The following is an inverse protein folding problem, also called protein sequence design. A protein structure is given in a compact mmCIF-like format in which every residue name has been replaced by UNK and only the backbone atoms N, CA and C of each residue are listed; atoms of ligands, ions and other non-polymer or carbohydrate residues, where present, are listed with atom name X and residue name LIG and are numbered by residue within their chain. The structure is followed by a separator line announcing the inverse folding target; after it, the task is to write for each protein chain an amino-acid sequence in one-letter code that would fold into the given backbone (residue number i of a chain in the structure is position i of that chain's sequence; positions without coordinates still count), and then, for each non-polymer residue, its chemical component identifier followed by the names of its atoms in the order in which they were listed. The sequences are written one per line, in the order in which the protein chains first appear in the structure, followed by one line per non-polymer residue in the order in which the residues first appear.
data_IF_840420529286
#
_entry.id   IF_840420529286
#
_cell.length_a   1.000
_cell.length_b   1.000
_cell.length_c   1.000
_cell.angle_alpha   90.00
_cell.angle_beta   90.00
_cell.angle_gamma   90.00
#
_symmetry.space_group_name_H-M   'P 1'
#
loop_
_entity.id
_entity.type
_entity.pdbx_description
1 polymer ?
#
# COMPACT_ATOMS: atom_id res chain seq x y z
N UNK A 1 -26.45 3.88 -17.40
CA UNK A 1 -25.77 3.86 -16.26
C UNK A 1 -25.20 4.23 -15.18
N UNK A 2 -26.69 5.23 -14.69
CA UNK A 2 -26.67 5.68 -13.44
C UNK A 2 -27.05 4.85 -11.93
N UNK A 3 -27.91 4.14 -12.57
CA UNK A 3 -28.25 3.11 -11.00
C UNK A 3 -27.29 2.07 -10.98
N UNK A 4 -26.50 2.23 -11.86
CA UNK A 4 -24.92 1.07 -11.14
C UNK A 4 -24.05 1.63 -10.48
N UNK A 5 -24.20 2.94 -10.51
CA UNK A 5 -22.86 3.57 -9.41
C UNK A 5 -23.33 4.26 -7.89
N UNK A 6 -24.95 4.00 -8.16
CA UNK A 6 -25.04 3.57 -6.55
C UNK A 6 -25.24 2.80 -5.76
N UNK A 7 -25.55 1.61 -6.10
CA UNK A 7 -24.86 -0.01 -5.19
C UNK A 7 -23.15 0.04 -5.40
N UNK A 8 -22.36 0.55 -6.15
CA UNK A 8 -21.23 0.58 -5.91
C UNK A 8 -20.79 1.50 -5.11
N UNK A 9 -21.15 3.00 -4.35
CA UNK A 9 -20.92 3.51 -3.16
C UNK A 9 -21.33 3.21 -2.08
N UNK A 10 -22.72 2.60 -2.59
CA UNK A 10 -23.47 2.17 -1.21
C UNK A 10 -22.63 0.95 -0.78
N UNK A 11 -21.96 0.04 -1.51
CA UNK A 11 -21.09 -0.73 -0.58
C UNK A 11 -19.82 -0.46 -0.54
N UNK A 12 -19.26 0.25 -0.87
CA UNK A 12 -18.03 1.25 -0.50
C UNK A 12 -18.36 1.58 1.16
N UNK A 13 -18.99 2.33 1.22
CA UNK A 13 -19.65 2.94 2.50
C UNK A 13 -19.82 1.69 3.14
N UNK A 14 -21.03 1.12 3.17
CA UNK A 14 -21.10 -0.38 4.01
C UNK A 14 -20.17 -0.73 4.12
N UNK A 15 -18.92 -1.55 3.86
CA UNK A 15 -17.69 -2.33 3.53
C UNK A 15 -16.38 -0.75 4.45
N UNK A 16 -16.50 0.42 4.60
CA UNK A 16 -15.72 1.87 5.34
C UNK A 16 -16.50 1.26 6.33
N UNK A 17 -17.57 1.68 6.69
CA UNK A 17 -18.50 1.35 8.05
C UNK A 17 -18.25 0.32 8.64
N UNK A 18 -18.47 -0.95 8.39
CA UNK A 18 -18.21 -2.04 9.20
C UNK A 18 -16.58 -1.97 9.07
N UNK A 19 -15.70 -1.75 8.78
CA UNK A 19 -14.13 -1.78 8.89
C UNK A 19 -14.20 -0.79 10.20
N UNK A 20 -14.43 0.20 10.05
CA UNK A 20 -14.45 1.52 11.24
C UNK A 20 -15.07 0.96 12.27
N UNK A 21 -16.38 0.21 12.45
CA UNK A 21 -16.84 -0.45 13.72
C UNK A 21 -15.98 -1.20 13.98
N UNK A 22 -15.35 -2.22 13.22
CA UNK A 22 -14.66 -3.16 13.50
C UNK A 22 -13.69 -2.39 14.48
N UNK A 23 -12.62 -1.62 13.79
CA UNK A 23 -11.49 -1.33 14.49
C UNK A 23 -11.98 -0.50 15.75
N UNK A 24 -12.86 -0.19 15.88
CA UNK A 24 -13.80 0.48 17.67
C UNK A 24 -14.33 -0.41 18.37
N UNK A 25 -14.41 -1.29 17.65
CA UNK A 25 -14.85 -3.27 18.75
C UNK A 25 -13.51 -4.00 19.41
N UNK A 26 -12.68 -4.09 17.93
CA UNK A 26 -11.55 -4.90 18.22
C UNK A 26 -10.85 -4.07 17.60
N UNK A 27 -9.63 -2.85 17.92
CA UNK A 27 -9.19 -2.12 17.66
C UNK A 27 -7.43 -3.24 17.20
N UNK A 28 -7.39 -3.87 17.92
CA UNK A 28 -6.46 -5.11 17.30
C UNK A 28 -6.49 -6.02 16.01
N UNK A 29 -7.66 -6.55 16.06
CA UNK A 29 -8.35 -7.26 14.83
C UNK A 29 -7.92 -6.01 13.36
N UNK A 30 -8.85 -5.04 13.80
CA UNK A 30 -8.82 -3.97 12.88
C UNK A 30 -7.38 -3.60 12.54
N UNK A 31 -6.13 -3.37 12.90
CA UNK A 31 -5.17 -3.03 12.69
C UNK A 31 -4.87 -4.24 12.25
N UNK A 32 -4.23 -5.18 12.47
CA UNK A 32 -3.74 -6.92 11.67
C UNK A 32 -4.71 -6.84 9.89
N UNK A 33 -6.06 -6.16 10.55
CA UNK A 33 -6.73 -6.65 9.23
C UNK A 33 -6.39 -5.21 7.76
N UNK A 34 -5.56 -4.40 8.65
CA UNK A 34 -5.45 -2.75 7.94
C UNK A 34 -4.19 -3.42 7.09
N UNK A 35 -3.27 -3.86 8.15
CA UNK A 35 -1.82 -4.31 6.96
C UNK A 35 -1.98 -5.23 6.13
N UNK A 36 -3.30 -6.59 6.14
CA UNK A 36 -3.71 -7.39 5.32
C UNK A 36 -4.18 -6.52 3.89
N UNK A 37 -5.16 -5.65 4.30
CA UNK A 37 -5.82 -4.91 3.14
C UNK A 37 -4.73 -4.11 2.37
N UNK A 38 -3.78 -3.43 3.06
CA UNK A 38 -2.53 -2.97 2.57
C UNK A 38 -1.50 -3.91 1.77
N UNK A 39 -1.66 -5.04 1.96
CA UNK A 39 -0.57 -5.85 1.17
C UNK A 39 -1.23 -6.56 0.46
N UNK A 40 -2.63 -6.51 -0.05
CA UNK A 40 -3.39 -7.56 -0.77
C UNK A 40 -3.40 -6.49 -1.98
N UNK A 41 -3.80 -5.10 -1.37
CA UNK A 41 -4.14 -4.19 -2.27
C UNK A 41 -2.73 -3.48 -3.02
N UNK A 42 -2.31 -3.21 -2.15
CA UNK A 42 -0.36 -2.91 -2.76
C UNK A 42 0.11 -3.63 -3.42
N UNK A 43 0.22 -5.08 -3.34
CA UNK A 43 0.86 -6.42 -4.08
C UNK A 43 0.11 -6.71 -5.37
N UNK A 44 -1.29 -6.34 -5.16
CA UNK A 44 -2.61 -6.61 -6.13
C UNK A 44 -2.82 -5.89 -7.20
N UNK A 45 -2.30 -4.34 -7.01
CA UNK A 45 -2.30 -2.80 -7.82
C UNK A 45 -0.48 -3.47 -8.70
N UNK A 46 0.64 -3.65 -8.13
CA UNK A 46 1.25 -3.44 -8.58
C UNK A 46 1.56 -4.80 -9.63
N UNK A 47 0.86 -5.94 -9.26
CA UNK A 47 0.87 -7.25 -10.14
C UNK A 47 0.07 -7.00 -11.23
N UNK A 48 -1.32 -5.62 -11.30
CA UNK A 48 -2.00 -5.76 -12.45
C UNK A 48 -0.98 -4.45 -13.26
N UNK A 49 -0.16 -4.07 -12.85
CA UNK A 49 0.87 -3.00 -13.30
C UNK A 49 1.80 -3.66 -14.23
N UNK A 50 2.48 -4.54 -13.48
CA UNK A 50 3.24 -5.74 -13.90
C UNK A 50 3.09 -5.76 -15.23
N UNK A 51 1.27 -6.79 -15.63
CA UNK A 51 0.87 -7.42 -16.44
C UNK A 51 0.58 -6.68 -17.35
N UNK A 52 0.07 -5.09 -17.24
CA UNK A 52 0.23 -4.07 -18.53
C UNK A 52 0.68 -3.85 -18.66
N UNK A 53 2.34 -3.79 -18.52
CA UNK A 53 3.49 -3.35 -18.90
C UNK A 53 4.56 -3.99 -19.27
N UNK A 54 5.13 -4.53 -18.23
CA UNK A 54 6.37 -5.76 -18.72
C UNK A 54 5.63 -6.88 -19.13
N UNK A 55 4.61 -7.29 -18.92
CA UNK A 55 3.69 -8.71 -18.67
C UNK A 55 4.05 -9.31 -17.94
N UNK A 56 3.90 -11.00 -17.56
CA UNK A 56 3.90 -11.35 -16.54
C UNK A 56 3.39 -12.88 -16.94
N UNK A 57 4.46 -13.72 -17.89
CA UNK A 57 4.24 -14.63 -18.68
C UNK A 57 4.85 -15.66 -17.58
N UNK A 58 5.94 -15.25 -16.45
CA UNK A 58 6.47 -16.10 -15.47
C UNK A 58 4.99 -16.60 -14.37
N UNK A 59 3.98 -15.73 -14.55
CA UNK A 59 3.18 -15.98 -13.14
C UNK A 59 1.95 -17.06 -14.12
N UNK A 60 1.77 -18.37 -14.03
CA UNK A 60 1.28 -19.44 -14.73
C UNK A 60 0.09 -19.91 -13.85
N UNK A 61 -0.06 -19.59 -12.49
CA UNK A 61 -0.97 -20.38 -11.49
C UNK A 61 -1.52 -19.64 -10.68
N UNK A 62 -2.55 -20.20 -10.12
CA UNK A 62 -3.41 -18.61 -8.91
C UNK A 62 -2.52 -18.52 -7.43
N UNK A 63 -1.63 -19.63 -7.27
CA UNK A 63 -1.12 -19.47 -6.53
C UNK A 63 0.24 -18.65 -6.58
N UNK A 64 0.80 -18.60 -7.76
CA UNK A 64 1.96 -18.10 -8.13
C UNK A 64 1.35 -16.35 -8.09
N UNK A 65 0.45 -16.19 -8.26
CA UNK A 65 -0.38 -15.05 -8.44
C UNK A 65 -0.58 -14.29 -6.68
N UNK A 66 -1.20 -15.06 -6.14
CA UNK A 66 -0.71 -14.87 -4.27
C UNK A 66 0.49 -14.67 -4.20
N UNK A 67 1.27 -15.55 -4.28
CA UNK A 67 2.83 -15.38 -3.53
C UNK A 67 3.11 -13.93 -4.18
N UNK A 68 2.85 -13.68 -5.66
CA UNK A 68 3.98 -12.31 -6.11
C UNK A 68 2.99 -11.38 -5.79
N UNK A 69 1.80 -11.36 -5.19
CA UNK A 69 1.29 -10.49 -4.39
C UNK A 69 1.42 -9.92 -3.06
N UNK A 70 1.93 -11.11 -2.15
CA UNK A 70 2.20 -11.26 -1.23
C UNK A 70 3.69 -10.92 -1.30
N UNK A 71 4.34 -11.00 -1.79
CA UNK A 71 6.27 -10.58 -2.37
C UNK A 71 6.12 -9.23 -2.12
N UNK A 72 5.28 -8.79 -2.91
CA UNK A 72 5.40 -7.20 -3.06
C UNK A 72 4.68 -6.31 -2.50
N UNK A 73 3.68 -6.71 -1.79
CA UNK A 73 2.42 -6.47 -0.95
C UNK A 73 3.28 -6.17 0.63
N UNK A 74 4.24 -7.29 0.70
CA UNK A 74 4.92 -8.09 1.95
C UNK A 74 5.59 -6.71 2.16
N UNK A 75 6.49 -6.89 1.16
CA UNK A 75 8.00 -6.24 1.52
C UNK A 75 7.39 -4.10 1.89
N UNK A 76 5.89 -3.87 1.46
CA UNK A 76 5.43 -2.90 1.92
C UNK A 76 5.48 -3.00 4.07
N UNK A 77 4.85 -3.84 4.08
CA UNK A 77 4.52 -4.04 5.21
C UNK A 77 5.31 -4.80 5.95
N UNK A 78 5.63 -6.79 5.68
CA UNK A 78 5.91 -7.21 6.53
C UNK A 78 7.81 -6.80 6.97
N UNK A 79 8.67 -5.96 5.52
CA UNK A 79 9.82 -5.42 5.90
C UNK A 79 9.88 -4.69 7.09
N UNK A 80 9.13 -3.33 7.04
CA UNK A 80 9.60 -2.77 7.87
C UNK A 80 8.85 -2.99 9.12
N UNK A 81 7.82 -3.74 9.87
CA UNK A 81 8.03 -4.72 11.00
C UNK A 81 8.97 -5.55 11.75
N UNK A 82 9.67 -6.16 10.53
CA UNK A 82 10.90 -6.77 10.97
C UNK A 82 12.29 -5.52 11.06
N UNK A 83 12.35 -5.11 10.31
CA UNK A 83 13.39 -4.15 10.11
C UNK A 83 13.49 -2.67 11.66
N UNK A 84 12.62 -2.49 11.69
CA UNK A 84 12.26 -1.53 12.79
C UNK A 84 10.79 -1.67 13.32
N UNK A 85 10.98 -3.04 14.33
CA UNK A 85 10.25 -3.40 15.20
C UNK A 85 9.86 -2.59 16.13
N UNK A 86 10.41 -1.35 16.71
CA UNK A 86 10.14 -0.58 17.76
C UNK A 86 9.14 0.59 17.12
N UNK A 87 9.65 1.05 15.88
CA UNK A 87 9.13 2.40 15.27
C UNK A 87 7.66 1.87 14.89
N UNK A 88 7.55 0.54 14.38
CA UNK A 88 6.29 0.06 14.01
C UNK A 88 5.38 -0.36 15.21
N UNK A 89 5.80 -0.90 16.14
CA UNK A 89 5.20 -0.99 17.37
C UNK A 89 4.43 0.36 18.15
N UNK A 90 5.19 1.30 17.74
CA UNK A 90 5.05 2.59 18.37
C UNK A 90 3.82 3.12 17.47
N UNK A 91 3.89 2.79 16.29
CA UNK A 91 3.01 3.76 15.42
C UNK A 91 1.70 3.01 15.40
N UNK A 92 1.88 1.35 15.43
CA UNK A 92 0.94 0.81 15.95
C UNK A 92 -0.02 0.98 17.57
N UNK A 93 0.94 1.39 18.35
CA UNK A 93 0.30 1.87 19.86
C UNK A 93 -0.37 3.11 19.71
N UNK A 94 0.02 3.96 19.02
CA UNK A 94 -1.10 5.72 19.20
C UNK A 94 -1.81 5.45 17.46
N UNK A 95 -1.91 4.66 17.17
CA UNK A 95 -3.39 4.03 16.46
C UNK A 95 -4.80 3.52 17.22
N UNK A 96 -3.91 2.58 17.91
CA UNK A 96 -4.57 1.62 19.05
C UNK A 96 -5.29 2.92 20.02
N UNK A 97 -4.33 3.42 20.76
CA UNK A 97 -4.82 4.13 21.83
C UNK A 97 -5.29 5.56 21.34
N UNK A 98 -5.74 6.26 20.30
CA UNK A 98 -6.61 7.05 19.65
C UNK A 98 -8.10 6.57 20.05
N UNK A 99 -8.40 5.32 19.95
CA UNK A 99 -9.55 4.62 19.56
C UNK A 99 -9.59 3.64 21.61
N UNK A 100 -8.66 3.19 21.85
CA UNK A 100 -8.52 2.28 23.46
C UNK A 100 -7.24 2.83 24.04
N UNK A 101 -7.40 3.76 24.77
CA UNK A 101 -6.08 4.22 25.71
C UNK A 101 -5.72 3.42 27.00
N UNK A 102 -6.33 2.21 27.18
CA UNK A 102 -6.35 0.96 28.20
C UNK A 102 -5.74 -0.23 27.36
N UNK A 103 -5.58 -0.33 25.94
CA UNK A 103 -4.83 -1.46 25.14
C UNK A 103 -3.61 -1.37 24.98
N UNK A 104 -2.95 -0.45 25.01
CA UNK A 104 -1.48 0.09 24.56
C UNK A 104 -0.95 -1.20 25.10
N UNK A 105 -1.15 -1.44 26.51
CA UNK A 105 -0.02 -2.79 27.09
C UNK A 105 -0.18 -4.27 26.33
N UNK A 106 -1.17 -4.47 25.92
CA UNK A 106 -1.60 -5.65 24.75
C UNK A 106 -0.99 -5.65 23.87
N UNK A 107 0.09 -4.53 23.09
CA UNK A 107 0.53 -4.65 21.53
C UNK A 107 1.93 -5.21 21.61
N UNK A 108 2.55 -4.48 22.74
CA UNK A 108 3.91 -5.12 22.59
C UNK A 108 4.47 -6.84 23.05
N UNK A 109 3.26 -7.07 23.52
CA UNK A 109 3.80 -8.89 24.10
C UNK A 109 2.95 -9.98 22.23
N UNK A 110 1.83 -9.02 21.51
CA UNK A 110 1.83 -10.11 20.11
C UNK A 110 3.05 -9.34 19.35
N UNK A 111 3.45 -8.25 19.21
CA UNK A 111 4.50 -7.90 18.54
C UNK A 111 6.20 -8.88 18.71
N UNK A 112 6.34 -9.03 19.67
CA UNK A 112 7.32 -10.12 20.02
C UNK A 112 7.28 -11.70 19.90
N UNK A 113 6.19 -11.86 19.57
CA UNK A 113 5.57 -13.49 18.93
C UNK A 113 5.56 -13.01 17.43
N UNK A 114 4.56 -11.86 16.86
CA UNK A 114 4.13 -11.91 15.52
C UNK A 114 5.04 -11.40 14.56
N UNK A 115 6.08 -10.52 15.08
CA UNK A 115 7.12 -9.87 14.41
C UNK A 115 8.14 -11.07 13.74
N UNK A 116 8.64 -11.41 14.50
CA UNK A 116 9.25 -13.18 14.31
C UNK A 116 8.88 -14.10 13.29
N UNK A 117 7.03 -14.33 13.45
CA UNK A 117 6.21 -15.06 12.76
C UNK A 117 5.94 -14.49 11.07
N UNK A 118 5.94 -13.19 11.08
CA UNK A 118 5.87 -12.29 9.88
C UNK A 118 7.18 -12.53 9.06
N UNK A 119 8.20 -12.20 9.53
CA UNK A 119 9.21 -12.11 9.02
C UNK A 119 9.84 -13.67 8.16
N UNK A 120 9.72 -14.43 9.09
CA UNK A 120 9.56 -15.58 8.40
C UNK A 120 8.55 -16.15 7.19
N UNK A 121 7.06 -16.48 7.70
CA UNK A 121 5.81 -16.08 6.52
C UNK A 121 6.82 -15.26 5.93
N UNK A 122 6.96 -13.82 5.37
CA UNK A 122 7.52 -12.86 4.61
C UNK A 122 8.23 -13.43 3.83
N UNK A 123 9.34 -14.51 4.11
CA UNK A 123 10.75 -14.53 3.23
C UNK A 123 10.12 -16.23 2.78
N UNK A 124 9.21 -17.19 3.55
CA UNK A 124 8.82 -18.04 2.36
C UNK A 124 8.10 -17.72 1.79
N UNK A 125 6.92 -16.95 1.63
CA UNK A 125 6.42 -15.93 0.71
C UNK A 125 7.18 -15.89 -0.81
N UNK A 126 8.29 -14.95 -0.15
CA UNK A 126 9.07 -13.98 -1.22
C UNK A 126 10.18 -15.41 -1.87
N UNK A 127 10.57 -16.36 -1.08
CA UNK A 127 11.24 -17.66 -1.71
C UNK A 127 10.51 -18.63 -2.46
N UNK A 128 8.94 -18.38 -2.18
CA UNK A 128 8.41 -19.67 -2.72
C UNK A 128 8.09 -18.30 -4.40
N UNK A 129 7.73 -17.18 -4.52
CA UNK A 129 7.44 -16.55 -5.68
C UNK A 129 8.65 -16.10 -6.64
N UNK A 130 9.61 -16.62 -5.95
CA UNK A 130 11.22 -16.46 -6.51
C UNK A 130 11.32 -18.06 -7.46
N UNK A 131 11.12 -18.89 -6.87
CA UNK A 131 11.41 -20.24 -6.92
C UNK A 131 10.49 -20.83 -7.98
N UNK A 132 9.40 -20.27 -7.97
CA UNK A 132 7.93 -20.37 -8.77
C UNK A 132 8.03 -20.09 -9.65
N UNK A 133 8.51 -18.07 -10.43
CA UNK A 133 8.38 -17.89 -11.08
C UNK A 133 9.95 -18.24 -12.28
N UNK A 134 11.33 -18.75 -11.92
CA UNK A 134 12.54 -18.99 -11.92
C UNK A 134 12.18 -20.59 -12.95
N UNK A 135 11.44 -21.35 -12.29
CA UNK A 135 10.87 -22.14 -12.99
C UNK A 135 9.93 -22.26 -14.07
N UNK A 136 9.19 -21.17 -14.09
CA UNK A 136 8.30 -21.00 -15.41
C UNK A 136 8.62 -19.95 -16.00
N UNK A 137 9.87 -19.40 -15.93
CA UNK A 137 10.79 -18.24 -16.91
C UNK A 137 10.46 -18.56 -17.95
N UNK A 138 9.87 -17.94 -18.86
CA UNK A 138 10.01 -18.35 -20.61
C UNK A 138 10.79 -16.99 -21.05
N UNK A 139 12.11 -17.02 -21.09
CA UNK A 139 12.73 -16.62 -22.03
C UNK A 139 12.62 -14.65 -21.91
N UNK A 140 11.82 -14.21 -21.70
CA UNK A 140 11.25 -13.09 -21.69
C UNK A 140 11.55 -11.77 -21.21
N UNK A 141 12.56 -11.95 -19.90
CA UNK A 141 13.22 -10.81 -18.46
C UNK A 141 12.13 -10.39 -18.16
N UNK A 142 10.73 -10.85 -17.91
CA UNK A 142 9.44 -10.22 -16.99
C UNK A 142 10.02 -10.55 -15.87
N UNK A 143 10.70 -11.83 -15.33
CA UNK A 143 10.45 -12.59 -13.95
C UNK A 143 11.93 -11.77 -13.36
N UNK A 144 12.88 -11.72 -14.24
CA UNK A 144 14.26 -10.69 -13.65
C UNK A 144 13.63 -9.49 -13.05
N UNK A 145 12.78 -8.65 -14.40
CA UNK A 145 12.51 -7.47 -13.98
C UNK A 145 11.37 -7.72 -12.32
N UNK A 146 10.61 -7.87 -12.69
CA UNK A 146 9.72 -8.38 -11.23
C UNK A 146 10.61 -9.05 -10.04
N UNK A 147 11.63 -9.56 -9.94
CA UNK A 147 12.53 -10.19 -9.01
C UNK A 147 13.01 -8.96 -8.36
N UNK A 148 14.02 -8.15 -9.36
CA UNK A 148 14.68 -6.92 -9.24
C UNK A 148 13.64 -5.97 -8.70
N UNK A 149 12.57 -5.60 -9.06
CA UNK A 149 11.85 -5.05 -8.82
C UNK A 149 11.39 -5.07 -6.96
N UNK A 150 10.86 -6.35 -7.06
CA UNK A 150 10.43 -7.07 -5.33
C UNK A 150 11.91 -6.57 -4.53
N UNK A 151 12.62 -7.34 -4.74
CA UNK A 151 14.38 -6.61 -3.81
C UNK A 151 14.44 -5.35 -4.03
N UNK A 152 14.13 -4.31 -4.75
CA UNK A 152 14.31 -3.22 -4.51
C UNK A 152 13.20 -2.38 -3.59
N UNK A 153 12.17 -2.94 -3.73
CA UNK A 153 11.40 -2.99 -2.32
C UNK A 153 11.49 -3.52 -0.93
N UNK A 154 12.14 -4.63 -0.98
CA UNK A 154 12.39 -5.17 0.29
C UNK A 154 13.84 -4.11 0.62
N UNK A 155 14.76 -4.07 0.42
CA UNK A 155 16.00 -2.99 0.59
C UNK A 155 15.31 -1.59 0.62
N UNK A 156 14.60 -1.14 0.41
CA UNK A 156 14.36 -0.16 0.14
C UNK A 156 13.74 0.35 1.61
N UNK A 157 12.75 -0.70 1.84
CA UNK A 157 11.85 -0.81 3.41
C UNK A 157 12.45 -1.19 4.15
N UNK A 158 13.86 -1.85 4.03
CA UNK A 158 15.14 -2.30 5.05
C UNK A 158 15.58 -1.79 5.51
N UNK A 159 15.74 -0.28 4.81
CA UNK A 159 17.18 0.37 5.05
C UNK A 159 16.46 1.92 5.66
N UNK A 160 15.41 2.22 4.77
CA UNK A 160 15.06 3.79 4.77
C UNK A 160 13.60 3.78 6.62
N UNK A 161 13.79 4.84 6.71
CA UNK A 161 12.89 5.00 8.33
C UNK A 161 11.76 4.85 7.62
N UNK A 162 11.01 3.71 8.54
CA UNK A 162 9.46 3.31 7.93
C UNK A 162 8.72 4.86 7.63
N UNK A 163 8.46 5.64 7.90
CA UNK A 163 7.62 6.95 7.98
C UNK A 163 8.15 8.07 6.88
N UNK A 164 9.33 7.92 6.29
CA UNK A 164 10.30 8.51 5.22
C UNK A 164 9.81 7.01 3.93
N UNK A 165 9.81 6.09 4.55
CA UNK A 165 9.54 4.98 3.62
C UNK A 165 8.19 5.02 3.03
N UNK A 166 7.46 4.37 3.80
CA UNK A 166 5.65 5.09 3.34
C UNK A 166 5.54 6.02 2.91
N UNK A 167 5.85 7.60 3.74
CA UNK A 167 5.32 8.70 2.68
C UNK A 167 6.02 9.02 1.51
N UNK A 168 6.94 8.34 0.94
CA UNK A 168 7.57 8.45 -0.43
C UNK A 168 7.29 7.15 -1.10
N UNK A 169 7.27 5.91 -0.85
CA UNK A 169 6.35 4.57 -1.56
C UNK A 169 5.08 5.05 -2.25
N UNK A 170 4.22 5.82 -1.26
CA UNK A 170 2.89 6.00 -1.95
C UNK A 170 2.64 7.00 -3.31
N UNK A 171 3.27 8.19 -2.57
CA UNK A 171 3.53 9.06 -4.29
C UNK A 171 4.33 8.88 -5.03
N UNK A 172 4.95 8.64 -5.00
CA UNK A 172 6.00 8.21 -6.22
C UNK A 172 6.22 6.94 -6.80
N UNK A 173 6.00 5.90 -6.08
CA UNK A 173 5.83 4.44 -6.48
C UNK A 173 4.95 3.80 -6.81
N UNK A 174 4.17 3.89 -5.86
CA UNK A 174 2.70 3.53 -6.03
C UNK A 174 1.78 4.52 -7.05
N UNK A 175 1.54 5.78 -7.03
CA UNK A 175 0.66 6.35 -7.83
C UNK A 175 1.44 6.55 -9.05
N UNK A 176 2.50 6.92 -9.06
CA UNK A 176 3.49 6.56 -10.43
C UNK A 176 3.52 5.70 -11.50
N UNK A 177 2.96 4.15 -11.21
CA UNK A 177 2.55 2.96 -11.49
C UNK A 177 1.17 2.94 -11.80
N UNK A 178 0.49 3.46 -10.85
CA UNK A 178 -0.93 3.57 -11.41
C UNK A 178 -1.43 4.88 -12.45
N UNK A 179 -0.88 5.59 -12.78
CA UNK A 179 -1.08 6.53 -13.32
C UNK A 179 -0.21 5.76 -15.21
N UNK A 180 0.75 5.34 -14.75
CA UNK A 180 1.44 4.72 -16.04
C UNK A 180 0.29 3.28 -16.74
N UNK A 181 -0.18 2.74 -15.76
CA UNK A 181 -1.08 1.99 -15.76
C UNK A 181 -2.23 2.31 -17.09
N UNK A 182 -2.84 3.27 -16.25
CA UNK A 182 -4.40 4.28 -16.89
C UNK A 182 -3.40 4.56 -18.31
N UNK A 183 -2.45 5.09 -18.27
CA UNK A 183 -2.01 5.59 -19.89
C UNK A 183 -2.02 4.98 -20.43
N UNK A 184 -1.81 3.21 -19.85
CA UNK A 184 -1.27 1.93 -20.97
C UNK A 184 -2.71 1.22 -21.61
N UNK A 185 -3.69 1.40 -20.37
CA UNK A 185 -5.16 0.83 -20.67
C UNK A 185 -5.97 1.59 -21.80
N UNK A 186 -5.77 2.73 -21.93
CA UNK A 186 -6.66 3.92 -22.46
C UNK A 186 -6.36 4.08 -24.15
N UNK A 187 -5.13 2.95 -24.35
CA UNK A 187 -4.99 2.74 -25.74
C UNK A 187 -5.66 1.61 -26.78
N UNK A 188 -7.12 2.01 -26.11
CA UNK A 188 -7.92 1.14 -26.72
C UNK A 188 -8.84 1.67 -27.47
N UNK A 189 -9.18 1.88 -28.83
CA UNK A 189 -9.25 2.68 -29.49
C UNK A 189 -10.91 3.05 -29.78
N UNK A 190 -11.63 2.76 -28.08
CA UNK A 190 -13.57 2.82 -28.27
C UNK A 190 -13.27 4.12 -27.37
N UNK A 191 -12.23 4.40 -26.12
CA UNK A 191 -12.28 5.43 -25.69
C UNK A 191 -11.47 6.63 -25.62
N UNK A 192 -11.92 7.40 -26.47
CA UNK A 192 -10.78 9.32 -26.77
C UNK A 192 -11.08 10.09 -25.62
N UNK A 193 -11.58 9.66 -24.28
CA UNK A 193 -11.84 10.55 -23.08
C UNK A 193 -10.96 10.78 -21.90
N UNK A 194 -10.04 11.40 -21.89
CA UNK A 194 -9.27 11.20 -20.86
C UNK A 194 -10.37 11.97 -18.96
N UNK A 195 -9.54 11.28 -18.04
CA UNK A 195 -9.65 10.63 -16.65
C UNK A 195 -10.83 12.35 -16.13
N UNK A 196 -10.70 13.13 -17.15
CA UNK A 196 -11.99 14.35 -16.91
C UNK A 196 -12.56 14.10 -18.38
N UNK A 197 -12.59 13.98 -18.70
CA UNK A 197 -13.79 13.47 -20.09
C UNK A 197 -13.39 14.46 -21.20
N UNK A 198 -12.29 14.61 -21.03
CA UNK A 198 -12.39 15.60 -22.37
C UNK A 198 -11.64 14.91 -23.61
N UNK A 199 -11.55 14.92 -24.98
CA UNK A 199 -11.58 14.46 -26.05
C UNK A 199 -9.79 14.28 -25.64
N UNK A 200 -8.92 13.09 -26.31
CA UNK A 200 -7.87 13.40 -26.41
C UNK A 200 -7.47 13.72 -27.80
N UNK A 201 -6.49 14.78 -27.53
CA UNK A 201 -5.30 15.14 -28.93
C UNK A 201 -4.28 15.39 -28.34
N UNK A 202 -3.44 15.12 -27.57
CA UNK A 202 -1.84 14.71 -27.39
C UNK A 202 -1.90 13.82 -26.07
N UNK A 203 -1.38 13.00 -26.04
CA UNK A 203 -0.53 11.87 -25.15
C UNK A 203 0.18 12.92 -23.66
N UNK A 204 1.10 13.64 -24.07
CA UNK A 204 1.33 14.50 -23.47
C UNK A 204 0.62 15.43 -22.18
N UNK A 205 -0.41 16.16 -22.77
CA UNK A 205 -1.56 16.80 -22.15
C UNK A 205 -2.19 15.63 -21.61
N UNK A 206 -2.24 14.37 -21.23
CA UNK A 206 -2.83 13.68 -20.80
C UNK A 206 -2.06 13.00 -19.76
N UNK A 207 -1.06 13.22 -19.38
CA UNK A 207 0.26 12.77 -18.56
C UNK A 207 -0.10 13.70 -17.47
N UNK A 208 0.23 15.20 -18.04
CA UNK A 208 0.27 16.08 -17.28
C UNK A 208 -1.15 16.54 -16.49
N UNK A 209 -2.57 16.60 -16.94
CA UNK A 209 -3.50 16.24 -16.55
C UNK A 209 -3.79 15.03 -15.33
N UNK A 210 -3.12 13.54 -15.43
CA UNK A 210 -3.18 12.91 -14.87
C UNK A 210 -2.52 13.31 -13.34
N UNK A 211 -1.27 13.77 -13.53
CA UNK A 211 -0.29 14.53 -12.95
C UNK A 211 -1.35 15.53 -11.97
N UNK A 212 -1.34 16.31 -12.60
CA UNK A 212 -2.18 17.26 -11.93
C UNK A 212 -3.63 17.14 -10.91
N UNK A 213 -4.03 16.14 -11.48
CA UNK A 213 -4.97 15.54 -10.29
C UNK A 213 -4.39 14.58 -9.62
N UNK A 214 -3.41 14.09 -9.50
CA UNK A 214 -2.89 13.05 -8.47
C UNK A 214 -2.54 14.14 -7.29
N UNK A 215 -1.80 15.24 -7.76
CA UNK A 215 -1.06 16.38 -7.23
C UNK A 215 -2.12 16.96 -6.56
N UNK A 216 -3.01 17.44 -6.92
CA UNK A 216 -4.21 17.49 -6.26
C UNK A 216 -5.16 16.75 -5.02
N UNK A 217 -5.30 15.78 -6.07
CA UNK A 217 -5.67 15.13 -4.64
C UNK A 217 -4.95 14.86 -3.77
N UNK A 218 -4.02 14.86 -3.84
CA UNK A 218 -3.01 14.57 -2.80
C UNK A 218 -2.51 15.92 -1.36
N UNK A 219 -2.99 16.76 -2.06
CA UNK A 219 -2.96 18.00 -1.31
C UNK A 219 -4.33 18.44 -1.00
N UNK A 220 -5.07 18.03 -1.22
CA UNK A 220 -6.43 18.06 -0.58
C UNK A 220 -6.25 16.73 0.54
N UNK A 221 -5.88 15.83 0.17
CA UNK A 221 -5.51 14.81 1.63
C UNK A 221 -4.74 15.25 2.59
N UNK A 222 -3.64 16.14 2.21
CA UNK A 222 -2.62 16.35 3.17
C UNK A 222 -3.35 17.69 3.90
N UNK A 223 -4.17 18.27 3.09
CA UNK A 223 -5.38 19.33 4.10
C UNK A 223 -6.37 19.17 4.75
N UNK A 224 -6.73 17.98 4.44
CA UNK A 224 -7.50 16.94 5.75
C UNK A 224 -7.11 16.99 6.91
N UNK A 225 -5.62 16.30 6.70
CA UNK A 225 -4.95 15.46 7.36
C UNK A 225 -4.36 16.67 8.98
N UNK A 226 -4.19 18.15 7.88
CA UNK A 226 -3.74 19.24 8.96
C UNK A 226 -4.88 20.24 9.70
N UNK A 227 -6.08 20.05 8.45
CA UNK A 227 -7.43 20.62 9.66
C UNK A 227 -8.04 19.70 10.71
N UNK A 228 -7.47 18.13 10.47
CA UNK A 228 -7.87 17.38 11.50
C UNK A 228 -6.70 17.60 12.86
N UNK A 229 -5.50 17.60 12.58
CA UNK A 229 -4.65 18.16 13.51
C UNK A 229 -4.77 19.41 14.18
N UNK A 230 -5.64 20.37 13.94
CA UNK A 230 -5.55 21.62 14.32
C UNK A 230 -7.29 21.30 14.82
N UNK A 231 -8.24 21.16 14.55
CA UNK A 231 -9.40 20.69 14.91
C UNK A 231 -9.71 19.59 16.20
N UNK A 232 -9.02 18.75 16.14
CA UNK A 232 -8.69 17.80 16.84
C UNK A 232 -8.37 18.10 18.64
N UNK A 233 -8.70 17.97 19.64
CA UNK A 233 -7.65 18.21 20.86
C UNK A 233 -6.51 16.79 20.64
N UNK A 234 -5.54 17.76 20.72
CA UNK A 234 -4.36 16.63 20.56
C UNK A 234 -4.58 15.91 21.78
N UNK A 235 -4.73 14.94 22.21
CA UNK A 235 -4.29 14.01 23.00
C UNK A 235 -3.47 13.88 23.52
N UNK A 236 -2.22 13.96 22.62
CA UNK A 236 -0.43 13.56 23.09
C UNK A 236 -0.47 15.29 24.20
N UNK A 237 0.30 14.90 25.16
CA UNK A 237 1.18 15.49 26.12
C UNK A 237 1.61 16.43 25.76
N UNK A 238 1.66 17.70 25.55
CA UNK A 238 2.30 19.23 25.00
C UNK A 238 4.04 18.67 25.28
N UNK A 239 4.86 18.16 24.38
CA UNK A 239 6.10 17.94 24.96
C UNK A 239 7.06 16.44 24.43
N UNK A 240 5.87 14.92 23.96
CA UNK A 240 5.77 13.88 23.03
C UNK A 240 6.53 13.82 22.11
N UNK A 241 5.82 15.32 21.57
CA UNK A 241 6.41 15.52 20.05
C UNK A 241 8.01 15.77 19.69
N UNK A 242 8.96 15.23 20.57
CA UNK A 242 9.98 16.21 19.95
C UNK A 242 10.40 15.37 19.26
N UNK A 243 10.92 15.83 18.18
CA UNK A 243 11.47 15.55 16.57
C UNK A 243 12.58 14.74 17.09
N UNK A 244 13.30 15.08 18.19
CA UNK A 244 15.05 15.01 18.71
C UNK A 244 14.67 13.34 18.76
N UNK A 245 13.68 12.55 18.91
CA UNK A 245 13.72 11.22 19.27
C UNK A 245 13.84 10.18 18.11
N UNK A 246 14.19 11.25 16.70
CA UNK A 246 14.42 9.94 15.47
C UNK A 246 15.46 9.95 15.63
N UNK A 247 16.54 9.22 16.50
CA UNK A 247 17.80 8.57 16.34
C UNK A 247 17.63 8.43 14.89
N UNK A 248 18.54 9.02 14.08
CA UNK A 248 18.90 8.24 12.52
C UNK A 248 19.71 7.16 13.23
#
# INVERSE_FOLDING_TARGET
AMKFRGKYILGYLLMAGGFIGLFLLAPIVGLALSIGIAVAKGGGGDIYVLKSTTGAEHIKSTIQMYLAVGARGGAVMAVPIVAFPESFHRFSELMVSMIHPEGIGAIGSYFSITGPLIGIGYGLVFIGHVWLGFRNREGTGSWEIDVAETILLVVYFAIVPVVIAVGLYFPLWYSARQIARELSVDKSPTTQTDILGCPETDPTSVALRAWFVLIAGALATASVVVVFWFAIPNPLPSGSVQLSGVAF
#
